data_IF_097040374681
#
_entry.id   IF_097040374681
#
_cell.length_a   1.000
_cell.length_b   1.000
_cell.length_c   1.000
_cell.angle_alpha   90.00
_cell.angle_beta   90.00
_cell.angle_gamma   90.00
#
_symmetry.space_group_name_H-M   'P 1'
#
loop_
_entity.id
_entity.type
_entity.pdbx_description
1 polymer ?
#
# COMPACT_ATOMS: atom_id res chain seq x y z
N UNK A 1 -14.97 -4.67 -8.45
CA UNK A 1 -13.93 -5.24 -6.97
C UNK A 1 -12.87 -3.95 -6.53
N UNK A 2 -12.96 -4.33 -5.44
CA UNK A 2 -12.01 -3.14 -4.87
C UNK A 2 -10.35 -3.18 -4.67
N UNK A 3 -9.42 -2.64 -4.72
CA UNK A 3 -8.15 -2.73 -4.67
C UNK A 3 -7.74 -2.33 -3.53
N UNK A 4 -6.41 -2.87 -2.97
CA UNK A 4 -5.96 -2.34 -1.71
C UNK A 4 -4.50 -1.99 -1.80
N UNK A 5 -4.05 -0.94 -1.66
CA UNK A 5 -2.70 -0.23 -1.49
C UNK A 5 -1.75 -0.90 -0.05
N UNK A 6 -1.08 -1.72 -0.48
CA UNK A 6 0.20 -2.04 0.87
C UNK A 6 0.91 -1.40 0.79
N UNK A 7 2.22 -0.75 1.74
CA UNK A 7 3.23 0.04 1.49
C UNK A 7 3.75 -0.16 2.83
N UNK A 8 4.99 0.20 2.62
CA UNK A 8 6.01 0.29 3.56
C UNK A 8 7.01 1.65 3.76
N UNK A 9 7.12 2.51 4.70
CA UNK A 9 7.58 3.39 5.06
C UNK A 9 8.69 3.76 6.12
N UNK A 10 9.27 4.63 6.14
CA UNK A 10 10.16 5.00 7.37
C UNK A 10 9.39 6.02 7.78
N UNK A 11 9.22 5.89 9.35
CA UNK A 11 9.13 6.80 10.57
C UNK A 11 9.96 7.54 10.95
N UNK A 12 9.61 8.78 11.32
CA UNK A 12 10.44 9.78 11.86
C UNK A 12 11.84 9.14 13.24
N UNK A 13 11.76 7.97 13.23
CA UNK A 13 12.42 7.36 14.44
C UNK A 13 13.36 6.31 13.71
N UNK A 14 13.12 6.02 12.23
CA UNK A 14 13.97 5.06 11.36
C UNK A 14 13.39 4.17 11.52
N UNK A 15 12.04 3.47 12.18
CA UNK A 15 11.22 2.58 11.94
C UNK A 15 10.70 2.04 10.49
N UNK A 16 10.73 0.90 9.86
CA UNK A 16 9.78 0.69 9.17
C UNK A 16 8.18 0.27 9.65
N UNK A 17 7.55 0.88 9.00
CA UNK A 17 6.30 0.77 9.24
C UNK A 17 5.01 0.63 7.68
N UNK A 18 4.54 0.00 8.70
CA UNK A 18 3.56 -1.13 7.47
C UNK A 18 2.10 -0.52 7.44
N UNK A 19 1.37 -0.55 6.78
CA UNK A 19 -0.36 0.27 6.33
C UNK A 19 -1.16 0.21 5.15
N UNK A 20 -2.29 -0.30 4.97
CA UNK A 20 -2.83 -0.68 4.28
C UNK A 20 -3.94 0.88 4.19
N UNK A 21 -4.19 0.72 2.74
CA UNK A 21 -5.53 1.78 2.11
C UNK A 21 -6.50 0.54 1.53
N UNK A 22 -7.84 0.73 1.63
CA UNK A 22 -8.61 -0.24 0.65
C UNK A 22 -9.14 0.94 -0.58
N UNK A 23 -10.04 0.26 -0.82
CA UNK A 23 -10.97 1.00 -1.55
C UNK A 23 -10.83 1.73 -2.92
N UNK A 24 -9.87 1.32 -3.62
CA UNK A 24 -9.75 1.96 -4.90
C UNK A 24 -10.44 1.00 -6.03
N UNK A 25 -11.35 1.94 -6.57
CA UNK A 25 -12.04 1.11 -7.85
C UNK A 25 -11.05 0.28 -9.06
N UNK A 26 -9.93 0.47 -9.24
CA UNK A 26 -8.64 -0.25 -10.10
C UNK A 26 -7.70 -0.74 -9.58
N UNK A 27 -7.18 -1.55 -10.48
CA UNK A 27 -5.56 -1.06 -9.76
C UNK A 27 -4.58 0.07 -10.02
N UNK A 28 -5.07 0.71 -11.99
CA UNK A 28 -4.56 1.95 -11.76
C UNK A 28 -4.77 2.67 -10.93
N UNK A 29 -6.21 3.15 -10.29
CA UNK A 29 -6.44 4.42 -9.57
C UNK A 29 -5.46 3.95 -8.53
N UNK A 30 -5.35 2.54 -7.74
CA UNK A 30 -4.34 2.23 -6.87
C UNK A 30 -2.77 2.61 -7.02
N UNK A 31 -2.13 2.48 -8.55
CA UNK A 31 -0.74 2.99 -9.00
C UNK A 31 -1.07 4.43 -8.89
N UNK A 32 -2.12 4.42 -9.32
CA UNK A 32 -1.82 6.40 -8.98
C UNK A 32 -1.54 6.85 -7.98
N UNK A 33 -2.56 6.66 -6.87
CA UNK A 33 -2.59 7.17 -5.39
C UNK A 33 -1.04 6.85 -4.77
N UNK A 34 -0.39 5.34 -4.89
CA UNK A 34 0.80 4.72 -4.46
C UNK A 34 2.15 5.75 -5.17
N UNK A 35 2.35 6.64 -6.51
CA UNK A 35 3.10 6.99 -6.82
C UNK A 35 3.07 8.41 -6.56
N UNK A 36 1.78 8.89 -6.35
CA UNK A 36 1.55 10.26 -5.24
C UNK A 36 2.09 9.82 -3.64
N UNK A 37 1.82 8.97 -3.23
CA UNK A 37 2.63 8.87 -1.84
C UNK A 37 4.33 8.72 -1.88
N UNK A 38 4.85 8.28 -2.92
CA UNK A 38 6.38 7.86 -2.82
C UNK A 38 6.57 9.48 -2.94
N UNK A 39 6.07 10.90 -3.80
CA UNK A 39 6.33 11.76 -3.66
C UNK A 39 6.38 12.99 -2.43
N UNK A 40 5.93 12.48 -1.64
CA UNK A 40 5.33 12.84 -0.08
C UNK A 40 5.46 12.12 1.17
N UNK A 41 6.35 10.62 0.91
CA UNK A 41 6.70 10.13 1.87
C UNK A 41 7.77 9.28 1.42
N UNK A 42 8.56 8.74 2.32
CA UNK A 42 9.66 7.69 2.20
C UNK A 42 9.39 6.36 1.83
N UNK A 43 8.44 6.47 0.93
CA UNK A 43 8.36 4.45 0.54
C UNK A 43 9.17 3.73 -0.06
N UNK A 44 9.46 2.69 1.27
CA UNK A 44 10.64 1.69 1.04
C UNK A 44 9.77 0.55 -0.16
N UNK A 45 8.35 0.07 -0.21
CA UNK A 45 7.93 -0.26 -1.28
C UNK A 45 6.16 -0.37 -0.94
N UNK A 46 5.97 -0.61 -2.55
CA UNK A 46 4.21 -0.61 -2.39
C UNK A 46 3.85 -1.96 -3.08
N UNK A 47 2.60 -2.29 -2.74
CA UNK A 47 1.95 -3.66 -4.11
C UNK A 47 0.04 -2.86 -3.84
N UNK A 48 -0.32 -2.63 -5.25
CA UNK A 48 -1.72 -2.67 -5.09
C UNK A 48 -1.89 -4.33 -5.46
N UNK A 49 -3.29 -4.58 -4.61
CA UNK A 49 -3.75 -6.34 -4.73
C UNK A 49 -4.91 -6.03 -4.41
N UNK A 50 -5.90 -7.30 -5.24
CA UNK A 50 -6.85 -7.25 -4.52
C UNK A 50 -7.64 -7.66 -3.36
N UNK A 51 -8.86 -7.43 -3.13
CA UNK A 51 -9.53 -7.61 -1.44
C UNK A 51 -9.58 -9.15 -1.68
N UNK A 52 -9.28 -9.02 -0.58
CA UNK A 52 -9.93 -10.42 -0.72
C UNK A 52 -8.80 -11.71 -0.65
N UNK A 53 -7.63 -11.20 -1.26
CA UNK A 53 -6.41 -12.07 -2.12
C UNK A 53 -5.91 -12.63 -0.72
N UNK A 54 -4.92 -13.99 -0.82
CA UNK A 54 -4.25 -14.12 0.01
C UNK A 54 -3.06 -13.98 0.44
N UNK A 55 -2.71 -12.80 -0.47
CA UNK A 55 -1.32 -12.27 -0.04
C UNK A 55 -1.61 -10.62 1.14
N UNK A 56 -3.12 -10.35 0.75
CA UNK A 56 -3.15 -9.42 2.04
C UNK A 56 -3.45 -9.74 2.92
N UNK A 57 -4.23 -11.03 3.20
CA UNK A 57 -4.08 -12.15 4.86
C UNK A 57 -2.88 -12.29 4.82
N UNK A 58 -1.70 -12.43 4.16
CA UNK A 58 -0.33 -13.13 4.93
C UNK A 58 0.19 -11.36 5.09
N UNK A 59 -0.13 -10.07 4.52
CA UNK A 59 0.40 -9.62 4.51
C UNK A 59 0.49 -8.74 6.60
N UNK A 60 -1.31 -8.72 7.04
CA UNK A 60 -1.62 -8.47 7.83
C UNK A 60 -1.42 -9.27 9.35
N UNK A 61 -0.25 -10.75 9.02
CA UNK A 61 0.55 -11.00 9.92
C UNK A 61 1.97 -11.05 10.01
#
# INVERSE_FOLDING_TARGET
>A
MSWTLVFLIYTAHGAVHRDVLHGYGSKGDCQTEARAFERRFDLINWECVREGSTLIAALKH
#
